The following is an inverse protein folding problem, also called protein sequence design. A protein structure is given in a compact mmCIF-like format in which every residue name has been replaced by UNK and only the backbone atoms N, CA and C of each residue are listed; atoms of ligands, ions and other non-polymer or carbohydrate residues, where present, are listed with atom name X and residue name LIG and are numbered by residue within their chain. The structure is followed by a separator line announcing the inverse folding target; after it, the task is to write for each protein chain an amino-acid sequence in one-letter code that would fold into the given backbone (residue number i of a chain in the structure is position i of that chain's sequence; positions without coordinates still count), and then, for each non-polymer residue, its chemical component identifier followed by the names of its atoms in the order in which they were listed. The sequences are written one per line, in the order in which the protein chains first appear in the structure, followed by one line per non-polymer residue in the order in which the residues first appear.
data_IF_388914784897
#
_entry.id   IF_388914784897
#
_cell.length_a   1.000
_cell.length_b   1.000
_cell.length_c   1.000
_cell.angle_alpha   90.00
_cell.angle_beta   90.00
_cell.angle_gamma   90.00
#
_symmetry.space_group_name_H-M   'P 1'
#
loop_
_entity.id
_entity.type
_entity.pdbx_description
1 polymer ?
#
# COMPACT_ATOMS: atom_id res chain seq x y z
N UNK A 1 5.00 3.47 70.14
CA UNK A 1 4.61 4.52 68.43
C UNK A 1 5.39 3.60 67.49
N UNK A 2 4.28 3.09 66.93
CA UNK A 2 4.56 2.31 65.32
C UNK A 2 4.45 3.40 64.12
N UNK A 3 5.12 3.29 63.09
CA UNK A 3 5.22 3.74 62.37
C UNK A 3 5.59 2.71 60.84
N UNK A 4 4.79 2.34 60.45
CA UNK A 4 5.16 2.05 58.76
C UNK A 4 5.88 2.06 57.94
N UNK A 5 6.80 1.21 57.53
CA UNK A 5 7.37 1.77 55.79
C UNK A 5 6.39 1.49 55.00
N UNK A 6 6.16 2.61 54.02
CA UNK A 6 5.55 2.15 52.72
C UNK A 6 6.20 1.47 51.32
N UNK A 7 6.66 0.52 51.14
CA UNK A 7 6.99 0.36 49.64
C UNK A 7 6.14 0.24 48.62
N UNK A 8 6.37 0.99 47.83
CA UNK A 8 5.41 1.18 46.55
C UNK A 8 6.35 -0.26 45.61
N UNK A 9 5.48 -1.11 45.42
CA UNK A 9 5.81 -1.96 44.16
C UNK A 9 5.10 -1.42 43.48
N UNK A 10 5.70 -1.30 42.08
CA UNK A 10 5.47 -0.96 40.93
C UNK A 10 4.85 -2.61 40.06
N UNK A 11 4.27 -2.82 40.19
CA UNK A 11 3.88 -4.10 39.04
C UNK A 11 3.57 -3.64 37.68
N UNK A 12 4.87 -3.53 36.45
CA UNK A 12 4.87 -3.45 35.38
C UNK A 12 4.05 -4.45 35.06
N UNK A 13 2.79 -4.57 34.70
CA UNK A 13 2.15 -5.59 33.83
C UNK A 13 2.76 -5.49 32.08
N UNK A 14 3.88 -6.01 32.20
CA UNK A 14 4.09 -7.04 30.86
C UNK A 14 3.11 -7.44 29.70
N UNK A 15 2.26 -6.64 29.25
CA UNK A 15 1.41 -7.20 27.85
C UNK A 15 2.57 -7.81 26.97
N UNK A 16 2.68 -9.30 27.03
CA UNK A 16 3.18 -9.75 26.00
C UNK A 16 2.27 -9.97 24.87
N UNK A 17 2.05 -9.13 23.86
CA UNK A 17 2.13 -8.48 22.75
C UNK A 17 2.54 -9.82 22.16
N UNK A 18 1.78 -11.04 21.27
CA UNK A 18 2.80 -11.94 20.51
C UNK A 18 2.55 -11.41 19.15
N UNK A 19 4.22 -10.67 19.36
CA UNK A 19 4.75 -10.02 17.93
C UNK A 19 4.80 -11.12 16.65
N UNK A 20 4.11 -11.34 15.34
CA UNK A 20 4.20 -12.21 14.82
C UNK A 20 6.02 -12.55 14.49
N UNK A 21 5.80 -13.47 14.89
CA UNK A 21 7.17 -14.10 14.43
C UNK A 21 7.46 -13.97 12.77
N UNK A 22 8.17 -13.17 12.60
CA UNK A 22 8.73 -12.94 10.87
C UNK A 22 9.63 -14.31 10.56
N UNK A 23 8.85 -14.35 9.34
CA UNK A 23 9.30 -15.89 8.86
C UNK A 23 9.99 -15.32 8.26
N UNK A 24 11.22 -16.12 8.43
CA UNK A 24 12.21 -15.52 7.20
C UNK A 24 12.23 -16.06 5.53
N UNK A 25 11.44 -17.30 5.49
CA UNK A 25 11.24 -17.64 4.49
C UNK A 25 9.47 -17.10 3.81
N UNK A 26 9.20 -17.04 2.64
CA UNK A 26 7.91 -17.26 1.82
C UNK A 26 6.88 -18.00 2.40
N UNK A 27 5.59 -17.19 2.82
CA UNK A 27 4.30 -17.85 3.21
C UNK A 27 4.23 -19.25 2.17
N UNK A 28 3.72 -20.16 2.94
CA UNK A 28 3.79 -21.44 2.16
C UNK A 28 2.01 -21.82 2.29
N UNK A 29 1.40 -21.01 2.78
CA UNK A 29 -0.19 -21.06 2.68
C UNK A 29 -0.92 -20.61 1.72
N UNK A 30 -2.00 -21.88 1.80
CA UNK A 30 -2.40 -21.11 0.02
C UNK A 30 -3.97 -19.87 0.82
N UNK A 31 -4.29 -19.25 -0.67
CA UNK A 31 -5.06 -18.23 -0.37
C UNK A 31 -6.17 -18.46 0.43
N UNK A 32 -7.17 -19.88 0.46
CA UNK A 32 -7.76 -20.25 0.95
C UNK A 32 -7.97 -20.48 2.84
N UNK A 33 -6.78 -20.45 2.90
CA UNK A 33 -6.77 -20.73 4.52
C UNK A 33 -5.88 -18.72 5.20
N UNK A 34 -7.52 -18.22 4.89
CA UNK A 34 -8.36 -17.34 5.80
C UNK A 34 -8.48 -17.15 6.63
N UNK A 35 -8.86 -18.40 7.76
CA UNK A 35 -9.23 -18.61 8.74
C UNK A 35 -8.91 -18.08 10.16
N UNK A 36 -7.77 -17.48 9.97
CA UNK A 36 -6.50 -17.40 10.85
C UNK A 36 -7.35 -15.66 10.79
N UNK A 37 -7.09 -15.02 9.75
CA UNK A 37 -7.75 -13.55 9.43
C UNK A 37 -9.02 -13.37 9.89
N UNK A 38 -9.75 -14.24 9.75
CA UNK A 38 -11.21 -13.86 11.10
C UNK A 38 -11.19 -13.99 12.24
N UNK A 39 -9.94 -15.06 12.89
CA UNK A 39 -10.01 -14.88 13.89
C UNK A 39 -9.63 -13.78 14.30
N UNK A 40 -8.78 -13.07 13.32
CA UNK A 40 -8.43 -11.69 14.18
C UNK A 40 -9.02 -10.57 13.95
N UNK A 41 -10.25 -11.07 14.13
CA UNK A 41 -11.40 -9.86 14.30
C UNK A 41 -11.88 -9.18 11.96
N UNK A 42 -11.10 -10.12 11.24
CA UNK A 42 -11.60 -9.82 10.18
C UNK A 42 -11.89 -8.53 9.45
N UNK A 43 -10.70 -7.63 10.25
CA UNK A 43 -10.47 -6.05 9.35
C UNK A 43 -9.50 -5.70 9.00
N UNK A 44 -9.76 -5.37 7.74
CA UNK A 44 -8.47 -4.95 7.05
C UNK A 44 -8.77 -3.32 6.12
N UNK A 45 -8.20 -2.53 6.47
CA UNK A 45 -7.93 -1.04 6.24
C UNK A 45 -6.98 -0.83 4.98
N UNK A 46 -7.09 -0.58 3.95
CA UNK A 46 -5.84 -0.18 3.04
C UNK A 46 -5.97 1.11 2.82
N UNK A 47 -5.05 1.79 2.91
CA UNK A 47 -4.71 3.29 2.32
C UNK A 47 -4.20 3.40 0.74
N UNK A 48 -5.23 3.49 -0.12
CA UNK A 48 -4.83 3.04 -1.57
C UNK A 48 -4.38 4.82 -2.53
N UNK A 49 -3.37 4.71 -2.79
CA UNK A 49 -2.81 6.12 -3.90
C UNK A 49 -4.04 6.07 -5.03
N UNK A 50 -4.49 6.80 -5.35
CA UNK A 50 -5.73 7.18 -6.47
C UNK A 50 -6.15 8.54 -6.66
N UNK A 51 -6.60 8.84 -7.76
CA UNK A 51 -7.35 10.10 -8.14
C UNK A 51 -8.80 10.44 -7.57
N UNK A 52 -9.49 9.27 -7.72
CA UNK A 52 -11.35 9.06 -7.33
C UNK A 52 -11.38 8.49 -6.45
N UNK A 53 -12.81 8.86 -5.15
CA UNK A 53 -12.67 7.48 -4.07
C UNK A 53 -13.42 5.89 -4.89
N UNK A 54 -14.15 6.19 -6.32
CA UNK A 54 -13.98 5.20 -6.73
C UNK A 54 -13.18 4.17 -7.53
N UNK A 55 -11.97 4.46 -7.60
CA UNK A 55 -11.20 3.99 -8.48
C UNK A 55 -10.39 2.77 -7.98
N UNK A 56 -10.59 2.43 -6.68
CA UNK A 56 -10.78 1.14 -6.20
C UNK A 56 -12.15 -0.18 -6.01
N UNK A 57 -13.10 0.73 -6.01
CA UNK A 57 -14.38 -0.73 -6.03
C UNK A 57 -13.88 -2.25 -6.83
N UNK A 58 -13.19 -1.95 -7.98
CA UNK A 58 -13.10 -3.50 -8.53
C UNK A 58 -12.21 -4.25 -7.73
N UNK A 59 -11.52 -3.71 -6.85
CA UNK A 59 -10.36 -4.30 -5.79
C UNK A 59 -11.19 -4.71 -4.52
N UNK A 60 -11.96 -3.73 -3.93
CA UNK A 60 -12.88 -4.12 -2.98
C UNK A 60 -14.14 -5.19 -3.09
N UNK A 61 -15.07 -4.96 -4.34
CA UNK A 61 -15.97 -5.89 -4.78
C UNK A 61 -15.26 -7.39 -5.19
N UNK A 62 -14.00 -7.38 -5.19
CA UNK A 62 -13.74 -8.76 -6.25
C UNK A 62 -12.72 -9.28 -4.63
N UNK A 63 -12.43 -8.68 -3.65
CA UNK A 63 -12.05 -8.82 -2.42
C UNK A 63 -13.11 -9.53 -1.76
N UNK A 64 -14.30 -8.53 -1.19
CA UNK A 64 -15.65 -8.98 -0.33
C UNK A 64 -16.29 -10.30 -0.95
N UNK A 65 -16.20 -10.27 -1.93
CA UNK A 65 -16.88 -11.88 -2.71
C UNK A 65 -15.97 -12.89 -2.42
N UNK A 66 -14.77 -12.62 -2.89
CA UNK A 66 -13.19 -13.75 -2.36
C UNK A 66 -13.73 -13.95 -0.98
N UNK A 67 -13.65 -13.37 0.23
CA UNK A 67 -13.47 -13.31 1.84
C UNK A 67 -14.65 -12.69 2.57
N UNK A 68 -16.25 -13.41 2.15
CA UNK A 68 -17.37 -12.54 2.72
C UNK A 68 -17.40 -12.81 4.19
N UNK A 69 -16.44 -13.25 5.08
CA UNK A 69 -15.90 -13.08 6.48
C UNK A 69 -15.31 -12.13 6.98
N UNK A 70 -14.44 -11.36 5.81
CA UNK A 70 -13.77 -10.15 5.86
C UNK A 70 -14.23 -9.41 5.81
N UNK A 71 -14.06 -8.15 6.58
CA UNK A 71 -14.42 -6.53 6.63
C UNK A 71 -13.09 -5.97 5.70
N UNK A 72 -13.62 -5.18 4.66
CA UNK A 72 -12.81 -4.76 3.80
C UNK A 72 -12.75 -2.79 3.50
N UNK A 73 -12.22 -2.47 3.81
CA UNK A 73 -12.00 -1.08 4.05
C UNK A 73 -10.72 -0.62 2.90
N UNK A 74 -11.16 -0.12 1.77
CA UNK A 74 -10.34 0.76 0.62
C UNK A 74 -10.50 2.26 1.00
N UNK A 75 -9.68 2.85 1.52
CA UNK A 75 -9.56 4.70 1.16
C UNK A 75 -8.98 5.07 0.30
N UNK A 76 -9.08 5.59 -0.82
CA UNK A 76 -8.85 6.45 -1.95
C UNK A 76 -8.35 8.11 -1.32
N UNK A 77 -7.11 8.29 -1.60
CA UNK A 77 -6.64 9.56 -1.60
C UNK A 77 -5.07 9.62 -2.30
N UNK A 78 -4.66 11.37 -3.04
CA UNK A 78 -3.21 11.40 -3.35
C UNK A 78 -2.35 10.62 -2.74
N UNK A 79 -1.51 9.53 -3.40
CA UNK A 79 -0.73 9.28 -2.68
C UNK A 79 0.32 10.22 -1.99
N UNK A 80 0.25 11.39 -2.13
CA UNK A 80 1.51 12.83 -1.41
C UNK A 80 0.45 12.70 -0.41
N UNK A 81 -0.86 12.64 -0.38
CA UNK A 81 -1.53 13.15 1.12
C UNK A 81 -1.17 12.11 1.97
N UNK A 82 -1.94 10.50 1.55
CA UNK A 82 -1.88 9.55 2.42
C UNK A 82 -0.37 9.30 3.05
N UNK A 83 1.05 9.35 2.68
CA UNK A 83 2.23 9.68 3.04
C UNK A 83 2.41 10.50 4.32
N UNK A 84 1.77 11.61 4.00
CA UNK A 84 2.08 12.67 5.00
C UNK A 84 1.19 12.48 6.28
N UNK A 85 -0.43 11.99 5.78
CA UNK A 85 -1.37 11.08 6.71
C UNK A 85 -0.18 9.92 7.63
N UNK A 86 -0.07 9.18 7.16
CA UNK A 86 0.54 8.26 7.39
C UNK A 86 1.99 8.37 8.33
N UNK A 87 2.92 9.54 8.40
CA UNK A 87 3.99 9.70 8.49
C UNK A 87 3.30 10.39 10.27
N UNK A 88 2.51 11.36 9.91
CA UNK A 88 1.70 12.14 11.20
C UNK A 88 1.14 11.12 12.09
N UNK A 89 0.52 9.75 11.63
CA UNK A 89 -0.45 9.00 12.17
C UNK A 89 1.02 7.85 12.75
N UNK A 90 1.66 7.65 12.62
CA UNK A 90 3.14 7.14 13.09
C UNK A 90 3.74 7.72 13.98
N UNK A 91 3.85 8.67 13.82
CA UNK A 91 4.16 9.97 15.01
C UNK A 91 3.52 10.35 16.15
N UNK A 92 2.47 10.41 15.98
CA UNK A 92 1.15 10.87 16.84
C UNK A 92 0.80 9.42 17.42
N UNK A 93 1.60 8.16 17.16
CA UNK A 93 0.62 6.79 17.66
C UNK A 93 -0.74 6.89 17.44
N UNK A 94 -1.19 6.94 16.26
CA UNK A 94 -3.01 7.17 15.40
C UNK A 94 -2.86 6.22 14.49
N UNK A 95 -1.80 5.40 13.95
CA UNK A 95 -2.25 4.59 12.90
C UNK A 95 -3.23 3.65 12.40
N UNK A 96 -3.94 4.17 11.15
CA UNK A 96 -5.29 3.69 10.72
C UNK A 96 -4.97 2.15 9.85
N UNK A 97 -4.38 2.89 9.00
CA UNK A 97 -4.10 1.14 7.97
C UNK A 97 -3.75 0.22 8.31
N UNK A 98 -4.44 -1.32 7.46
CA UNK A 98 -3.11 -2.26 7.89
C UNK A 98 -2.43 -2.49 6.60
N UNK A 99 -2.88 -1.79 5.33
CA UNK A 99 -2.07 -1.82 4.12
C UNK A 99 -1.96 -0.53 3.57
N UNK A 100 -0.50 -0.60 3.34
CA UNK A 100 -0.15 0.67 2.46
C UNK A 100 0.04 0.40 0.72
N UNK A 101 -0.73 1.09 -0.34
CA UNK A 101 -0.34 1.08 -1.49
C UNK A 101 -0.32 2.60 -2.07
N UNK A 102 0.82 2.92 -2.43
CA UNK A 102 1.29 4.33 -3.12
C UNK A 102 2.43 4.44 -4.10
N UNK A 103 2.25 4.99 -4.89
CA UNK A 103 2.78 5.67 -5.70
C UNK A 103 3.96 6.55 -5.52
N UNK A 104 4.33 6.92 -4.25
CA UNK A 104 5.47 7.62 -3.84
C UNK A 104 6.27 6.90 -3.46
N UNK A 105 6.97 5.94 -4.24
CA UNK A 105 8.03 4.59 -3.86
C UNK A 105 9.02 5.24 -3.08
N UNK A 106 9.30 5.87 -2.87
CA UNK A 106 11.06 6.28 -1.87
C UNK A 106 10.10 6.27 -0.57
N UNK A 107 8.82 6.36 -0.26
CA UNK A 107 8.34 6.21 1.11
C UNK A 107 8.77 5.01 1.22
N UNK A 108 8.07 3.76 0.83
CA UNK A 108 8.62 2.48 1.19
C UNK A 108 10.34 2.27 1.41
N UNK A 109 11.03 2.72 1.09
CA UNK A 109 12.41 2.24 1.25
C UNK A 109 12.69 3.04 2.51
N UNK A 110 11.79 4.16 3.10
CA UNK A 110 12.16 5.56 3.91
C UNK A 110 11.46 4.27 5.50
N UNK A 111 10.82 4.19 5.25
CA UNK A 111 9.61 3.54 6.25
C UNK A 111 10.23 2.01 6.81
N UNK A 112 10.92 1.29 5.65
CA UNK A 112 11.90 0.29 5.91
C UNK A 112 12.76 0.16 6.91
N UNK A 113 13.64 1.12 6.57
CA UNK A 113 14.64 1.77 7.41
C UNK A 113 14.37 2.68 8.70
N UNK A 114 13.29 2.69 8.90
CA UNK A 114 12.70 3.23 10.31
C UNK A 114 12.12 2.14 11.15
N UNK A 115 11.90 0.78 10.30
CA UNK A 115 11.37 -0.56 10.81
C UNK A 115 10.08 -0.07 10.72
N UNK A 116 9.30 0.63 10.75
CA UNK A 116 8.05 0.48 10.54
C UNK A 116 7.02 -0.53 9.70
N UNK A 117 7.44 -0.73 9.19
CA UNK A 117 7.04 -1.85 7.74
C UNK A 117 6.90 -3.35 8.52
N UNK A 118 6.11 -3.92 8.62
CA UNK A 118 6.11 -5.90 9.11
C UNK A 118 6.85 -6.36 7.55
N UNK A 119 7.73 -6.71 8.11
CA UNK A 119 8.45 -7.49 6.73
C UNK A 119 7.75 -9.38 6.58
N UNK A 120 7.18 -9.02 5.35
CA UNK A 120 6.17 -10.10 4.79
C UNK A 120 6.53 -11.01 3.80
N UNK A 121 6.52 -12.22 3.25
CA UNK A 121 7.41 -12.73 1.74
C UNK A 121 5.74 -13.53 1.93
N UNK A 122 4.82 -13.02 0.98
CA UNK A 122 3.27 -13.69 0.81
C UNK A 122 3.93 -14.96 -0.58
N UNK A 123 3.00 -15.98 -0.65
CA UNK A 123 3.11 -17.11 -1.16
C UNK A 123 3.84 -16.58 -2.72
N UNK A 124 4.65 -17.10 -3.53
CA UNK A 124 5.31 -16.85 -4.36
C UNK A 124 5.84 -15.69 -4.51
N UNK A 125 6.40 -15.11 -3.13
CA UNK A 125 7.18 -13.79 -2.86
C UNK A 125 8.75 -13.82 -3.98
N UNK A 126 9.02 -15.17 -4.48
CA UNK A 126 10.69 -15.19 -5.36
C UNK A 126 10.16 -15.22 -6.55
N UNK A 127 9.12 -15.45 -7.15
CA UNK A 127 8.27 -14.94 -8.63
C UNK A 127 8.39 -13.28 -9.22
N UNK A 128 8.53 -12.48 -8.15
CA UNK A 128 8.50 -11.12 -8.43
C UNK A 128 9.80 -10.41 -8.81
N UNK A 129 9.73 -10.10 -9.76
CA UNK A 129 11.15 -9.74 -10.20
C UNK A 129 11.64 -9.01 -9.05
N UNK A 130 12.91 -9.07 -8.97
CA UNK A 130 13.75 -8.59 -8.03
C UNK A 130 14.00 -6.90 -7.65
N UNK A 131 13.73 -6.32 -8.69
CA UNK A 131 13.20 -4.47 -9.00
C UNK A 131 12.21 -4.29 -8.23
N UNK A 132 11.58 -5.37 -7.98
CA UNK A 132 9.83 -4.92 -7.75
C UNK A 132 9.46 -5.42 -6.46
N UNK A 133 10.64 -5.71 -5.45
CA UNK A 133 10.46 -6.38 -4.28
C UNK A 133 11.48 -6.11 -3.29
N UNK A 134 11.38 -5.70 -2.17
CA UNK A 134 12.47 -5.62 -0.78
C UNK A 134 13.11 -7.08 -0.94
N UNK A 135 14.66 -6.97 -0.48
CA UNK A 135 15.26 -8.12 -0.05
C UNK A 135 14.84 -9.11 1.10
N UNK A 136 14.30 -7.98 2.29
CA UNK A 136 13.68 -8.78 3.55
C UNK A 136 12.03 -8.73 3.07
N UNK A 137 11.64 -8.27 2.28
CA UNK A 137 10.14 -8.74 2.04
C UNK A 137 9.34 -7.57 3.19
N UNK A 138 10.18 -6.04 3.42
CA UNK A 138 10.07 -5.31 3.60
C UNK A 138 8.44 -4.26 2.49
N UNK A 139 8.81 -4.17 1.24
CA UNK A 139 8.02 -3.42 0.47
C UNK A 139 8.20 -4.73 -0.78
N UNK A 140 6.99 -4.65 -1.71
CA UNK A 140 6.64 -5.13 -2.97
C UNK A 140 6.21 -4.72 -3.80
N UNK A 141 6.25 -4.53 -5.22
CA UNK A 141 5.17 -4.38 -5.93
C UNK A 141 3.83 -4.77 -6.23
N UNK A 142 2.90 -4.58 -6.19
CA UNK A 142 1.76 -4.84 -6.36
C UNK A 142 1.19 -4.90 -7.62
N UNK A 143 1.30 -4.05 -8.49
CA UNK A 143 0.59 -3.36 -9.50
C UNK A 143 1.33 -2.41 -10.33
N UNK A 144 1.32 -2.54 -11.82
CA UNK A 144 1.98 -1.64 -12.54
C UNK A 144 1.43 -0.97 -13.53
N UNK A 145 1.47 0.52 -13.07
CA UNK A 145 0.84 1.41 -13.66
C UNK A 145 1.68 2.30 -14.89
N UNK A 146 1.42 2.45 -16.18
CA UNK A 146 2.05 2.89 -16.73
C UNK A 146 1.21 4.40 -17.56
N UNK A 147 1.50 5.37 -17.47
CA UNK A 147 1.06 6.57 -18.41
C UNK A 147 2.20 6.84 -19.21
N UNK A 148 1.12 6.81 -20.48
CA UNK A 148 1.64 6.99 -21.81
C UNK A 148 0.20 8.15 -22.42
N UNK A 149 1.21 8.10 -23.74
CA UNK A 149 0.15 9.75 -24.31
C UNK A 149 -1.29 8.96 -24.85
N UNK A 150 -2.46 9.29 -24.46
CA UNK A 150 -3.92 9.21 -24.89
C UNK A 150 -4.08 10.55 -25.86
N UNK A 151 -4.69 9.90 -26.62
CA UNK A 151 -5.38 10.94 -27.41
C UNK A 151 -6.74 10.67 -28.25
N UNK A 152 -7.25 11.89 -28.59
CA UNK A 152 -8.41 11.81 -29.23
C UNK A 152 -8.29 11.44 -30.51
N UNK A 153 -8.13 10.29 -31.49
CA UNK A 153 -8.04 10.08 -32.61
C UNK A 153 -9.12 10.93 -33.28
N UNK A 154 -10.47 10.96 -33.30
CA UNK A 154 -10.89 12.01 -34.35
C UNK A 154 -10.49 13.37 -34.17
N UNK A 155 -9.88 13.99 -33.15
CA UNK A 155 -9.45 15.39 -33.07
C UNK A 155 -8.07 15.21 -33.83
N UNK A 156 -7.55 14.10 -34.15
CA UNK A 156 -6.33 13.92 -34.86
C UNK A 156 -6.53 14.20 -36.65
N UNK A 157 -7.77 13.76 -37.06
CA UNK A 157 -8.07 14.05 -38.42
C UNK A 157 -7.29 13.40 -39.40
N UNK A 158 -6.44 12.27 -39.03
CA UNK A 158 -5.82 11.41 -39.58
C UNK A 158 -4.34 11.96 -39.98
N UNK A 159 -3.77 13.06 -38.81
CA UNK A 159 -2.37 12.85 -38.88
C UNK A 159 -1.90 11.89 -38.06
N UNK A 160 -0.65 11.52 -38.43
CA UNK A 160 0.15 10.34 -37.34
C UNK A 160 0.09 10.53 -36.04
N UNK A 161 0.21 9.67 -35.14
CA UNK A 161 0.23 9.56 -33.83
C UNK A 161 1.41 10.07 -33.21
N UNK A 162 1.06 10.75 -32.06
CA UNK A 162 2.47 11.28 -31.51
C UNK A 162 3.30 9.93 -30.64
N UNK A 163 4.48 10.11 -30.96
CA UNK A 163 4.97 8.59 -30.52
C UNK A 163 6.06 8.94 -29.78
N UNK A 164 6.30 10.12 -29.42
CA UNK A 164 7.46 10.31 -28.86
C UNK A 164 7.10 11.96 -28.24
N UNK A 165 7.75 12.39 -27.08
CA UNK A 165 7.71 13.78 -26.16
C UNK A 165 7.41 15.01 -27.44
N UNK A 166 8.36 14.88 -28.34
CA UNK A 166 8.81 15.75 -29.19
C UNK A 166 7.36 16.09 -30.27
N UNK A 167 7.04 14.70 -30.27
CA UNK A 167 5.79 15.05 -31.03
C UNK A 167 4.55 15.94 -30.87
N UNK A 168 4.39 15.75 -29.37
CA UNK A 168 3.59 16.76 -28.80
C UNK A 168 3.71 17.92 -28.84
N UNK A 169 4.53 18.70 -29.12
CA UNK A 169 5.05 19.81 -29.47
C UNK A 169 5.03 20.55 -30.49
N UNK A 170 4.39 19.43 -31.32
CA UNK A 170 4.64 19.94 -33.40
C UNK A 170 3.25 20.76 -33.56
N UNK A 171 3.12 21.82 -33.97
CA UNK A 171 2.10 22.89 -34.29
C UNK A 171 1.25 22.20 -34.64
N UNK A 172 1.48 20.94 -35.82
CA UNK A 172 0.52 20.74 -36.13
C UNK A 172 -0.61 20.13 -35.48
N UNK A 173 -0.07 19.26 -34.06
CA UNK A 173 -0.70 18.42 -33.43
C UNK A 173 -1.92 19.42 -32.87
N UNK A 174 -3.24 18.76 -33.30
CA UNK A 174 -4.05 19.75 -32.36
C UNK A 174 -4.32 19.49 -30.59
N UNK A 175 -4.11 21.31 -29.97
CA UNK A 175 -3.99 21.21 -28.29
C UNK A 175 -5.36 20.48 -28.03
N UNK A 176 -6.23 20.18 -28.28
CA UNK A 176 -7.82 19.96 -28.09
C UNK A 176 -7.99 18.64 -27.72
N UNK A 177 -7.30 17.61 -27.92
CA UNK A 177 -7.36 16.85 -27.52
C UNK A 177 -6.49 15.59 -26.90
N UNK A 178 -5.28 16.10 -26.59
CA UNK A 178 -3.96 15.41 -26.03
C UNK A 178 -4.34 15.72 -24.32
N UNK A 179 -4.24 14.31 -23.71
CA UNK A 179 -3.78 14.16 -22.04
C UNK A 179 -2.54 14.07 -22.40
N UNK A 180 -1.52 14.79 -21.98
CA UNK A 180 -0.18 14.65 -22.29
C UNK A 180 0.38 14.11 -20.92
N UNK A 181 0.25 13.38 -20.42
CA UNK A 181 0.82 12.34 -19.05
C UNK A 181 1.83 10.94 -19.67
N UNK A 182 2.59 11.23 -19.49
CA UNK A 182 3.93 10.12 -19.46
C UNK A 182 4.69 9.96 -18.02
N UNK A 183 4.68 8.62 -17.11
CA UNK A 183 5.49 8.42 -16.24
C UNK A 183 4.71 6.82 -15.89
N UNK A 184 6.07 5.91 -15.87
CA UNK A 184 6.05 4.97 -15.37
C UNK A 184 5.98 4.98 -13.75
N UNK A 185 4.71 4.29 -13.50
CA UNK A 185 4.53 3.97 -12.03
C UNK A 185 4.38 3.05 -11.48
N UNK A 186 4.69 2.46 -10.53
CA UNK A 186 4.62 1.15 -9.98
C UNK A 186 3.88 1.33 -8.71
N UNK A 187 2.64 0.81 -8.04
CA UNK A 187 2.57 0.64 -6.90
C UNK A 187 2.81 -0.21 -5.90
N UNK A 188 3.55 0.04 -4.54
CA UNK A 188 3.89 -1.34 -3.53
C UNK A 188 2.88 -1.46 -2.58
N UNK A 189 2.65 -2.47 -1.66
CA UNK A 189 1.89 -2.96 -0.95
C UNK A 189 2.50 -3.23 0.15
N UNK A 190 2.05 -3.15 1.04
CA UNK A 190 2.40 -3.68 2.96
C UNK A 190 1.50 -3.51 3.64
N UNK A 191 1.29 -4.34 4.56
CA UNK A 191 0.43 -4.56 5.81
C UNK A 191 1.48 -3.77 7.05
N UNK A 192 0.91 -2.74 7.43
CA UNK A 192 1.14 -2.31 8.72
C UNK A 192 0.69 -3.02 9.71
N UNK A 193 1.23 -3.92 10.69
CA UNK A 193 0.57 -4.49 11.49
C UNK A 193 1.28 -3.84 12.67
N UNK A 194 0.43 -3.20 13.54
CA UNK A 194 0.30 -3.16 14.86
C UNK A 194 -0.63 -3.76 15.43
N UNK A 195 -0.73 -4.52 16.22
CA UNK A 195 -0.97 -5.44 17.02
C UNK A 195 -1.92 -4.70 17.63
N UNK A 196 -3.49 -4.64 17.83
CA UNK A 196 -4.66 -4.28 18.59
C UNK A 196 -4.63 -5.27 19.85
#
# INVERSE_FOLDING_TARGET
MEFFASIFAVLALLSSGTVAKSNSGEETNTIDQHADAVTEGGNIVLYHGGDTPTSQNTLHDTFVKRFPKMNFTAVVDYSKYHNVRIDNQLETDTLVPDVVALQTLQDFTRWAKTGVLLPYKPANFSKIHSSLRDKNGAWLGYSIYQFSFAYNTTALDGLELPATPADLVDPRVPDNGINRMAFLKMSIHYALTHTR
#
